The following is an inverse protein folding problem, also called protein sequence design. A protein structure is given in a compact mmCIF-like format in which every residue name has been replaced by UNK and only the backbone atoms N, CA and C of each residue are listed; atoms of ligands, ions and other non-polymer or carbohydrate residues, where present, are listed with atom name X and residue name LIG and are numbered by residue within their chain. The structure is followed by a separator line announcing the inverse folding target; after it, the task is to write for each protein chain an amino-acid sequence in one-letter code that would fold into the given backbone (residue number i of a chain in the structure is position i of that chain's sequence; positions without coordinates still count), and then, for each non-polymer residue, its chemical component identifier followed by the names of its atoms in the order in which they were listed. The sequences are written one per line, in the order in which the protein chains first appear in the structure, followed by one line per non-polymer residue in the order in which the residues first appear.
data_IF_068036563591
#
_entry.id   IF_068036563591
#
_cell.length_a   1.000
_cell.length_b   1.000
_cell.length_c   1.000
_cell.angle_alpha   90.00
_cell.angle_beta   90.00
_cell.angle_gamma   90.00
#
_symmetry.space_group_name_H-M   'P 1'
#
loop_
_entity.id
_entity.type
_entity.pdbx_description
1 polymer ?
#
# COMPACT_ATOMS: atom_id res chain seq x y z
N UNK A 1 6.45 -9.87 -23.01
CA UNK A 1 4.99 -9.17 -22.34
C UNK A 1 5.99 -9.36 -20.65
N UNK A 2 6.22 -7.99 -20.62
CA UNK A 2 7.99 -7.31 -20.38
C UNK A 2 7.21 -7.49 -18.16
N UNK A 3 7.16 -8.74 -17.69
CA UNK A 3 7.41 -8.07 -16.42
C UNK A 3 8.19 -7.38 -16.18
N UNK A 4 8.02 -6.24 -15.29
CA UNK A 4 8.76 -5.24 -14.55
C UNK A 4 9.23 -5.61 -13.47
N UNK A 5 10.72 -6.43 -12.89
CA UNK A 5 11.23 -6.60 -11.92
C UNK A 5 11.52 -4.98 -11.06
N UNK A 6 11.33 -4.48 -10.68
CA UNK A 6 12.05 -3.40 -10.00
C UNK A 6 12.79 -4.02 -8.50
N UNK A 7 13.73 -4.34 -8.77
CA UNK A 7 14.73 -5.08 -7.57
C UNK A 7 15.36 -3.17 -6.97
N UNK A 8 15.20 -2.56 -6.16
CA UNK A 8 15.97 -1.46 -5.26
C UNK A 8 15.36 -1.54 -3.95
N UNK A 9 15.73 -1.59 -3.32
CA UNK A 9 15.30 -1.10 -1.53
C UNK A 9 15.28 -0.03 -1.59
N UNK A 10 13.71 0.72 -1.25
CA UNK A 10 13.80 1.52 0.13
C UNK A 10 12.20 2.25 -0.19
N UNK A 11 11.42 2.11 1.00
CA UNK A 11 9.98 2.79 1.21
C UNK A 11 9.10 2.53 0.40
N UNK A 12 7.81 1.86 0.80
CA UNK A 12 6.58 1.77 0.36
C UNK A 12 5.65 2.64 0.64
N UNK A 13 4.79 2.88 -0.30
CA UNK A 13 3.92 3.98 0.00
C UNK A 13 3.26 3.80 0.91
N UNK A 14 2.75 4.79 1.59
CA UNK A 14 2.51 4.83 3.01
C UNK A 14 1.78 6.27 3.21
N UNK A 15 0.53 6.41 2.89
CA UNK A 15 0.09 7.66 2.99
C UNK A 15 -1.39 7.56 4.25
N UNK A 16 -1.21 8.65 5.09
CA UNK A 16 -1.96 8.98 5.99
C UNK A 16 -2.46 10.37 5.87
N UNK A 17 -3.03 10.93 5.51
CA UNK A 17 -3.77 12.22 5.88
C UNK A 17 -4.65 11.74 6.87
N UNK A 18 -5.75 12.84 7.70
CA UNK A 18 -6.30 13.02 8.92
C UNK A 18 -6.68 11.85 9.63
N UNK A 19 -6.90 10.52 8.88
CA UNK A 19 -7.14 9.12 8.90
C UNK A 19 -6.09 8.39 9.86
N UNK A 20 -4.91 9.14 10.46
CA UNK A 20 -3.61 8.27 11.27
C UNK A 20 -4.86 7.73 12.69
N UNK A 21 -5.68 8.26 13.18
CA UNK A 21 -6.51 7.99 13.69
C UNK A 21 -7.54 7.01 13.30
N UNK A 22 -8.16 7.26 11.92
CA UNK A 22 -9.40 6.24 11.72
C UNK A 22 -8.64 4.98 11.38
N UNK A 23 -7.41 5.09 10.13
CA UNK A 23 -6.85 3.66 9.72
C UNK A 23 -6.52 3.08 11.10
N UNK A 24 -5.77 3.65 12.08
CA UNK A 24 -5.31 3.03 13.08
C UNK A 24 -6.52 2.10 13.52
N UNK A 25 -7.63 3.30 14.18
CA UNK A 25 -8.53 3.03 14.71
C UNK A 25 -9.38 1.35 14.36
N UNK A 26 -9.25 1.34 12.89
CA UNK A 26 -9.78 0.22 12.38
C UNK A 26 -9.29 -1.17 12.02
N UNK A 27 -7.75 -1.22 11.85
CA UNK A 27 -6.61 -1.80 12.16
C UNK A 27 -6.89 -2.51 13.53
N UNK A 28 -7.05 -1.73 14.57
CA UNK A 28 -7.41 -1.89 15.95
C UNK A 28 -8.54 -3.04 15.92
N UNK A 29 -9.35 -2.90 15.26
CA UNK A 29 -10.55 -3.36 15.80
C UNK A 29 -11.17 -4.95 15.16
N UNK A 30 -9.57 -5.58 14.83
CA UNK A 30 -9.21 -6.67 13.66
C UNK A 30 -9.90 -7.09 12.71
N UNK A 31 -9.74 -8.07 12.35
CA UNK A 31 -10.04 -8.49 10.78
C UNK A 31 -11.55 -8.17 10.51
N UNK A 32 -11.48 -7.34 9.25
CA UNK A 32 -12.98 -7.06 8.71
C UNK A 32 -12.77 -6.42 7.28
N UNK A 33 -13.75 -6.35 6.30
CA UNK A 33 -13.64 -5.52 5.28
C UNK A 33 -14.14 -3.93 5.26
N UNK A 34 -13.50 -3.08 4.88
CA UNK A 34 -13.67 -1.74 5.23
C UNK A 34 -14.27 -1.21 3.65
N UNK A 35 -15.25 -0.45 3.72
CA UNK A 35 -15.62 0.30 2.82
C UNK A 35 -16.33 2.03 3.24
N UNK A 36 -15.09 2.51 3.28
CA UNK A 36 -15.60 4.25 3.49
C UNK A 36 -15.98 5.06 2.07
N UNK A 37 -16.12 6.12 2.07
CA UNK A 37 -16.56 7.12 1.02
C UNK A 37 -15.28 7.25 0.17
N UNK A 38 -15.51 6.65 -1.30
CA UNK A 38 -13.78 6.82 -2.06
C UNK A 38 -12.67 5.84 -1.26
N UNK A 39 -13.13 4.82 -0.36
CA UNK A 39 -11.65 3.96 0.24
C UNK A 39 -12.07 2.59 0.64
N UNK A 40 -11.95 1.74 -0.03
CA UNK A 40 -12.26 0.22 0.12
C UNK A 40 -10.63 -0.07 1.03
N UNK A 41 -10.90 -1.31 1.45
CA UNK A 41 -9.80 -1.94 2.23
C UNK A 41 -10.12 -3.46 3.29
N UNK A 42 -9.13 -4.00 3.98
CA UNK A 42 -9.41 -5.42 4.42
C UNK A 42 -8.35 -4.99 5.40
N UNK A 43 -8.79 -5.33 7.06
CA UNK A 43 -7.97 -5.72 7.66
C UNK A 43 -7.71 -7.02 8.07
N UNK A 44 -6.68 -7.89 7.75
CA UNK A 44 -6.21 -9.34 8.53
C UNK A 44 -5.34 -9.60 9.69
N UNK A 45 -5.52 -10.86 10.33
CA UNK A 45 -5.00 -10.62 11.32
C UNK A 45 -3.43 -11.70 11.27
N UNK A 46 -2.42 -11.64 11.72
CA UNK A 46 -1.15 -12.80 11.40
C UNK A 46 -0.60 -12.89 13.00
N UNK A 47 -1.10 -13.74 12.80
CA UNK A 47 -0.56 -14.91 14.22
C UNK A 47 0.72 -15.07 14.39
N UNK A 48 2.23 -14.63 14.87
CA UNK A 48 3.48 -14.93 15.60
C UNK A 48 3.51 -16.52 15.07
N UNK A 49 2.92 -17.31 15.49
CA UNK A 49 3.39 -18.92 15.75
C UNK A 49 2.54 -19.70 14.30
N UNK A 50 2.58 -18.82 13.33
CA UNK A 50 1.90 -18.86 11.56
C UNK A 50 2.01 -18.27 11.27
N UNK A 51 3.24 -17.60 11.19
CA UNK A 51 3.45 -16.12 10.27
C UNK A 51 3.87 -16.79 8.52
N UNK A 52 2.54 -16.35 7.69
CA UNK A 52 3.56 -16.79 6.19
C UNK A 52 3.13 -15.28 5.94
N UNK A 53 3.90 -15.23 4.54
CA UNK A 53 3.92 -14.05 4.00
C UNK A 53 2.28 -13.81 3.45
N UNK A 54 2.01 -12.27 3.58
CA UNK A 54 1.22 -11.78 3.58
C UNK A 54 0.91 -11.23 1.76
N UNK A 55 0.00 -11.88 1.03
CA UNK A 55 -0.01 -11.61 -0.09
C UNK A 55 -1.59 -11.49 -0.36
N UNK A 56 -2.07 -10.47 -0.90
CA UNK A 56 -3.48 -9.46 -1.65
C UNK A 56 -3.18 -9.01 -2.73
N UNK A 57 -4.12 -9.36 -3.63
CA UNK A 57 -4.50 -8.40 -4.91
C UNK A 57 -5.69 -7.25 -4.40
N UNK A 58 -5.41 -6.36 -5.31
CA UNK A 58 -6.63 -5.39 -4.87
C UNK A 58 -7.07 -5.21 -6.60
N UNK A 59 -8.49 -4.99 -6.55
CA UNK A 59 -9.52 -4.47 -7.84
C UNK A 59 -8.53 -3.20 -8.49
N UNK A 60 -8.70 -3.59 -9.70
CA UNK A 60 -8.87 -2.67 -10.80
C UNK A 60 -9.77 -2.01 -10.82
N UNK A 61 -9.75 -0.26 -10.71
CA UNK A 61 -10.32 0.67 -10.97
C UNK A 61 -10.28 1.57 -12.21
N UNK A 62 -9.86 0.76 -13.14
CA UNK A 62 -9.73 1.64 -14.49
C UNK A 62 -11.24 0.69 -15.03
N UNK A 63 -11.68 1.60 -15.81
CA UNK A 63 -13.02 1.60 -16.39
C UNK A 63 -13.03 0.78 -18.22
N UNK A 64 -11.48 0.69 -18.50
CA UNK A 64 -10.83 0.44 -19.86
C UNK A 64 -11.79 -1.26 -19.70
N UNK A 65 -11.88 -2.24 -20.91
CA UNK A 65 -12.18 -2.82 -20.78
C UNK A 65 -11.61 -4.09 -21.28
N UNK A 66 -10.87 -4.11 -20.71
CA UNK A 66 -9.48 -5.31 -20.46
C UNK A 66 -10.08 -5.55 -18.75
N UNK A 67 -9.66 -7.12 -19.26
CA UNK A 67 -11.04 -7.85 -17.94
C UNK A 67 -11.20 -7.53 -16.76
N UNK A 68 -11.54 -7.39 -15.74
CA UNK A 68 -11.57 -7.30 -14.59
C UNK A 68 -10.47 -8.05 -13.68
N UNK A 69 -9.58 -7.99 -13.94
CA UNK A 69 -8.05 -8.17 -13.22
C UNK A 69 -7.65 -7.30 -12.42
N UNK A 70 -6.96 -7.67 -11.11
CA UNK A 70 -6.18 -6.89 -9.92
C UNK A 70 -5.32 -6.51 -10.71
N UNK A 71 -4.61 -5.17 -10.59
CA UNK A 71 -3.98 -4.57 -11.45
C UNK A 71 -2.84 -3.87 -9.93
N UNK A 72 -3.10 -4.55 -8.84
CA UNK A 72 -2.39 -4.38 -7.82
C UNK A 72 -1.75 -5.57 -6.69
N UNK A 73 -0.55 -5.68 -6.92
CA UNK A 73 -0.52 -6.80 -5.99
C UNK A 73 0.71 -6.90 -4.62
N UNK A 74 0.10 -6.82 -3.66
CA UNK A 74 0.67 -6.44 -1.94
C UNK A 74 1.30 -8.08 -1.70
N UNK A 75 2.72 -7.62 -1.35
CA UNK A 75 3.53 -8.68 -0.63
C UNK A 75 3.96 -8.20 0.51
N UNK A 76 3.71 -8.39 1.75
CA UNK A 76 4.69 -8.63 2.75
C UNK A 76 5.16 -9.94 3.23
N UNK A 77 6.92 -10.13 3.25
CA UNK A 77 7.21 -11.16 3.82
C UNK A 77 7.22 -11.14 5.16
N UNK A 78 7.59 -12.28 5.70
CA UNK A 78 7.26 -13.05 7.16
C UNK A 78 8.44 -11.71 8.02
N UNK A 79 9.38 -11.99 7.59
CA UNK A 79 10.23 -11.52 8.33
C UNK A 79 10.07 -9.73 8.69
N UNK A 80 9.36 -9.11 7.80
CA UNK A 80 8.73 -7.81 7.76
C UNK A 80 7.20 -8.37 9.10
N UNK A 81 6.60 -8.85 8.57
CA UNK A 81 5.28 -9.23 9.90
C UNK A 81 6.01 -9.28 11.41
N UNK A 82 7.13 -10.61 11.27
CA UNK A 82 7.77 -10.51 12.45
C UNK A 82 8.06 -9.49 13.28
N UNK A 83 8.53 -8.28 12.49
CA UNK A 83 8.95 -6.80 13.17
C UNK A 83 7.59 -6.09 13.49
N UNK A 84 6.68 -6.53 12.57
CA UNK A 84 4.92 -6.11 13.42
C UNK A 84 4.82 -6.28 14.53
N UNK A 85 5.14 -7.29 14.86
CA UNK A 85 4.59 -8.10 16.26
C UNK A 85 5.48 -8.03 17.36
N UNK A 86 6.78 -7.22 17.15
CA UNK A 86 7.94 -7.24 18.26
C UNK A 86 8.13 -8.71 18.67
N UNK A 87 9.05 -8.47 20.07
CA UNK A 87 9.06 -9.49 20.75
C UNK A 87 7.65 -9.64 21.93
N UNK A 88 6.76 -9.09 21.90
CA UNK A 88 5.83 -9.48 23.17
C UNK A 88 4.39 -9.45 22.30
N UNK A 89 4.03 -9.07 21.02
CA UNK A 89 2.62 -9.53 19.99
C UNK A 89 2.45 -11.07 20.48
N UNK A 90 1.46 -11.70 20.26
CA UNK A 90 0.95 -12.85 19.84
C UNK A 90 0.54 -12.79 18.38
N UNK A 91 -0.51 -11.47 17.84
CA UNK A 91 -1.37 -11.29 17.38
C UNK A 91 -0.94 -9.60 16.63
N UNK A 92 -0.99 -9.37 15.40
CA UNK A 92 -1.13 -8.07 14.73
C UNK A 92 -1.63 -8.41 13.36
N UNK A 93 -2.80 -6.72 13.85
CA UNK A 93 -3.67 -6.25 12.65
C UNK A 93 -2.90 -5.84 11.30
N UNK A 94 -3.31 -6.40 10.25
CA UNK A 94 -2.55 -5.68 8.96
C UNK A 94 -4.08 -5.23 8.09
N UNK A 95 -3.77 -3.85 8.27
CA UNK A 95 -4.82 -3.20 8.02
C UNK A 95 -4.50 -2.89 6.36
N UNK A 96 -4.82 -3.33 5.21
CA UNK A 96 -4.90 -2.33 3.30
C UNK A 96 -5.81 -2.03 3.07
N UNK A 97 -5.36 -0.88 2.70
CA UNK A 97 -6.47 0.46 1.82
C UNK A 97 -6.11 0.81 0.73
N UNK A 98 -7.03 0.88 -0.25
CA UNK A 98 -6.77 1.32 -1.46
C UNK A 98 -7.65 2.67 -1.89
N UNK A 99 -7.57 3.54 -2.68
CA UNK A 99 -8.72 5.24 -2.86
C UNK A 99 -9.23 5.07 -4.06
N UNK A 100 -10.02 4.81 -4.06
CA UNK A 100 -10.80 5.41 -5.57
C UNK A 100 -10.84 6.28 -6.54
N UNK A 101 -10.41 7.46 -5.78
CA UNK A 101 -10.34 8.82 -5.92
C UNK A 101 -8.62 9.79 -5.35
N UNK A 102 -8.19 9.54 -6.28
CA UNK A 102 -6.49 10.31 -6.15
C UNK A 102 -6.18 11.64 -5.07
N UNK A 103 -7.51 12.78 -5.79
CA UNK A 103 -8.25 14.21 -5.17
C UNK A 103 -7.26 14.33 -4.13
N UNK A 104 -7.35 13.21 -3.33
CA UNK A 104 -6.26 13.79 -2.17
C UNK A 104 -4.91 13.37 -1.62
N UNK A 105 -4.71 13.53 -3.02
CA UNK A 105 -2.78 13.02 -2.71
C UNK A 105 -2.67 14.16 -4.79
N UNK A 106 -2.47 15.68 -3.68
CA UNK A 106 -2.30 16.50 -4.95
C UNK A 106 -1.09 16.35 -5.26
N UNK A 107 -0.52 15.84 -5.95
CA UNK A 107 0.84 15.59 -7.29
C UNK A 107 1.42 16.34 -7.73
N UNK A 108 0.50 17.77 -8.36
CA UNK A 108 0.81 18.27 -9.26
C UNK A 108 2.01 19.34 -9.29
N UNK A 109 2.34 19.33 -8.12
CA UNK A 109 3.78 20.26 -7.84
C UNK A 109 4.71 19.41 -8.99
N UNK A 110 5.52 20.09 -9.19
CA UNK A 110 6.62 19.50 -10.43
C UNK A 110 6.33 18.65 -11.34
N UNK A 111 5.40 18.78 -12.12
CA UNK A 111 4.83 17.94 -13.09
C UNK A 111 4.55 16.69 -13.24
N UNK A 112 4.62 15.96 -11.93
CA UNK A 112 4.43 14.72 -11.45
C UNK A 112 2.95 14.14 -11.67
N UNK A 113 2.75 12.69 -11.67
CA UNK A 113 1.00 11.90 -11.81
C UNK A 113 1.45 10.50 -11.35
N UNK A 114 0.31 10.65 -10.06
CA UNK A 114 0.09 9.60 -9.90
C UNK A 114 -0.14 8.05 -11.12
N UNK A 115 0.92 6.91 -10.99
CA UNK A 115 0.69 5.98 -12.08
C UNK A 115 -0.64 5.17 -11.79
N UNK A 116 -1.84 5.10 -12.80
CA UNK A 116 -3.20 4.96 -12.93
C UNK A 116 -4.15 5.78 -11.73
N UNK A 117 -3.47 6.62 -11.45
CA UNK A 117 -4.56 7.26 -10.17
C UNK A 117 -4.51 6.80 -9.16
N UNK A 118 -3.86 5.68 -9.01
CA UNK A 118 -3.69 4.66 -8.13
C UNK A 118 -3.22 5.05 -6.42
N UNK A 119 -3.77 4.97 -5.31
CA UNK A 119 -3.12 5.19 -4.01
C UNK A 119 -3.35 3.54 -3.18
N UNK A 120 -2.43 3.12 -2.55
CA UNK A 120 -2.78 1.91 -1.70
C UNK A 120 -1.76 2.57 -0.66
N UNK A 121 -2.55 2.02 0.67
CA UNK A 121 -2.20 2.33 2.12
C UNK A 121 -2.06 0.53 3.00
N UNK A 122 -0.85 0.76 3.42
CA UNK A 122 -0.70 -0.55 4.58
C UNK A 122 -0.63 0.06 5.97
N UNK A 123 -1.16 -0.67 6.82
CA UNK A 123 -1.31 -0.32 8.22
C UNK A 123 -0.69 -1.06 8.89
N UNK A 124 -0.16 -1.12 10.19
CA UNK A 124 -0.24 -1.78 11.62
C UNK A 124 -0.53 -1.00 12.50
N UNK A 125 -0.58 -0.43 12.86
CA UNK A 125 -1.10 0.37 13.95
C UNK A 125 0.60 0.97 14.73
N UNK A 126 1.45 0.86 14.34
CA UNK A 126 2.58 1.32 14.64
C UNK A 126 3.24 1.55 13.83
N UNK A 127 4.52 2.57 13.72
CA UNK A 127 5.08 3.44 13.46
C UNK A 127 6.43 2.08 13.32
N UNK A 128 7.47 1.68 12.05
CA UNK A 128 7.94 0.57 12.08
C UNK A 128 9.44 1.00 11.20
N UNK A 129 10.60 0.57 11.70
CA UNK A 129 11.67 1.02 10.94
C UNK A 129 12.95 0.06 11.15
N UNK A 130 13.67 0.21 10.20
CA UNK A 130 14.52 -1.36 10.16
C UNK A 130 14.78 -2.33 9.83
N UNK A 131 13.49 -2.87 8.58
CA UNK A 131 12.75 -3.89 8.04
C UNK A 131 14.02 -4.12 7.52
N UNK A 132 14.61 -5.55 7.19
CA UNK A 132 15.80 -6.15 6.49
C UNK A 132 15.04 -6.59 5.04
N UNK A 133 13.95 -7.00 5.03
CA UNK A 133 12.97 -7.36 3.93
C UNK A 133 11.90 -6.38 3.48
N UNK A 134 11.73 -5.91 2.04
CA UNK A 134 11.00 -4.82 1.62
C UNK A 134 9.74 -5.18 1.82
N UNK A 135 8.65 -4.15 1.38
CA UNK A 135 7.36 -5.33 0.85
C UNK A 135 6.94 -4.88 -0.41
N UNK A 136 6.66 -5.64 -1.35
CA UNK A 136 6.66 -5.41 -2.65
C UNK A 136 5.22 -5.09 -3.02
N UNK A 137 4.83 -3.94 -3.80
CA UNK A 137 4.05 -3.80 -4.22
C UNK A 137 3.76 -3.62 -5.69
N UNK A 138 3.13 -4.36 -6.57
CA UNK A 138 3.62 -4.71 -8.16
C UNK A 138 2.26 -4.29 -8.89
N UNK A 139 2.09 -2.71 -9.65
CA UNK A 139 1.23 -2.33 -10.55
C UNK A 139 1.31 -2.74 -11.55
N UNK A 140 0.51 -3.62 -11.91
CA UNK A 140 0.14 -4.37 -13.31
C UNK A 140 -0.53 -3.41 -14.36
N UNK A 141 -0.88 -3.76 -15.36
CA UNK A 141 -2.05 -3.08 -16.38
C UNK A 141 -1.77 -1.55 -16.73
N UNK A 142 -0.74 -1.04 -16.60
CA UNK A 142 0.09 0.17 -16.93
C UNK A 142 -1.27 0.83 -18.61
N UNK A 143 -1.74 1.89 -18.23
CA UNK A 143 -2.66 1.98 -19.05
C UNK A 143 -1.83 3.31 -19.87
N UNK A 144 -1.16 4.04 -18.83
CA UNK A 144 -0.12 5.33 -19.50
C UNK A 144 0.69 4.87 -20.23
N UNK A 145 0.88 5.77 -21.28
CA UNK A 145 1.95 5.93 -22.16
C UNK A 145 3.27 6.32 -21.38
N UNK A 146 3.91 5.48 -20.94
CA UNK A 146 5.53 5.28 -20.23
C UNK A 146 6.44 5.93 -21.78
N UNK A 147 5.58 6.35 -23.03
CA UNK A 147 7.02 7.27 -23.71
C UNK A 147 7.48 8.47 -22.69
N UNK A 148 8.78 8.83 -22.31
CA UNK A 148 9.36 9.56 -22.17
C UNK A 148 8.93 10.18 -20.68
N UNK A 149 8.45 9.19 -20.15
CA UNK A 149 8.40 9.42 -18.28
C UNK A 149 8.93 8.03 -17.61
N UNK A 150 9.85 8.85 -16.38
CA UNK A 150 10.27 8.29 -15.30
C UNK A 150 9.60 7.58 -14.16
N UNK A 151 8.97 6.13 -14.06
CA UNK A 151 8.59 6.13 -12.67
C UNK A 151 9.39 5.86 -11.88
N UNK A 152 9.08 6.11 -10.43
CA UNK A 152 9.76 6.14 -9.30
C UNK A 152 8.45 5.67 -8.15
N UNK A 153 8.85 4.93 -7.20
CA UNK A 153 8.14 4.62 -5.93
C UNK A 153 8.27 5.70 -4.94
N UNK A 154 7.05 6.00 -4.44
CA UNK A 154 7.04 7.01 -3.51
C UNK A 154 6.16 6.99 -2.25
N UNK A 155 6.49 7.51 -1.53
CA UNK A 155 5.38 7.45 0.06
C UNK A 155 5.53 9.20 0.17
N UNK A 156 4.18 9.56 0.99
CA UNK A 156 3.67 10.64 1.56
C UNK A 156 4.45 10.67 2.65
N UNK A 157 4.63 12.13 2.81
CA UNK A 157 5.57 12.28 4.10
C UNK A 157 4.08 13.30 4.60
N UNK A 158 3.47 12.94 6.06
CA UNK A 158 2.90 13.81 7.02
C UNK A 158 2.84 14.94 7.57
N UNK A 159 4.63 15.19 7.61
CA UNK A 159 4.74 15.94 8.82
C UNK A 159 4.82 17.47 7.88
N UNK A 160 5.23 16.46 6.70
CA UNK A 160 5.87 17.93 5.49
C UNK A 160 4.71 18.04 4.33
N UNK A 161 3.45 17.22 4.43
CA UNK A 161 2.60 17.13 3.83
C UNK A 161 3.47 16.76 2.40
N UNK A 162 3.88 16.50 1.82
CA UNK A 162 4.42 16.21 0.82
C UNK A 162 5.32 15.05 0.23
N UNK A 163 5.32 14.80 -0.88
CA UNK A 163 6.07 13.45 -1.27
C UNK A 163 7.75 13.49 -0.96
N UNK A 164 8.00 12.37 -0.17
CA UNK A 164 8.95 11.34 0.08
C UNK A 164 9.76 10.63 -0.93
N UNK A 165 11.06 10.63 -1.65
CA UNK A 165 11.90 9.99 -2.71
C UNK A 165 12.61 8.77 -1.82
#
# INVERSE_FOLDING_TARGET
MDSFWAELFRNVIFFNIPYNSTFHNITKQGPQKVILDGIKGSVTSHQKNNLLNFRMSLPSTNNATMEKMDDIWLEIPTEALRVFLGDTAEEVNLGVFWFENDSLFPVEENNTELLNSRVVSVDVGEDISGLSNYFKITFHFQNASVENKSLACVFWDLENGSIIY
#
